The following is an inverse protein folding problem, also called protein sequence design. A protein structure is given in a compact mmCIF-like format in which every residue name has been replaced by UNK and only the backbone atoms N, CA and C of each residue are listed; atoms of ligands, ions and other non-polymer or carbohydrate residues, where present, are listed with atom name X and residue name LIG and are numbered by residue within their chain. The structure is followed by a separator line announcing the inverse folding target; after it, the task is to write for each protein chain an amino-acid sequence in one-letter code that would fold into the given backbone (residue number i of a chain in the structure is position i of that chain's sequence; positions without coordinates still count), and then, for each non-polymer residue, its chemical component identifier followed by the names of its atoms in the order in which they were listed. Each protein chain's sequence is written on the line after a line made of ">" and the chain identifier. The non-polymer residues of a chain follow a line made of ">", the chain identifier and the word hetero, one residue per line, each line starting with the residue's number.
data_IF_732053289379
#
_entry.id   IF_732053289379
#
_cell.length_a   1.000
_cell.length_b   1.000
_cell.length_c   1.000
_cell.angle_alpha   90.00
_cell.angle_beta   90.00
_cell.angle_gamma   90.00
#
_symmetry.space_group_name_H-M   'P 1'
#
loop_
_entity.id
_entity.type
_entity.pdbx_description
1 polymer ?
#
# COMPACT_ATOMS: atom_id res chain seq x y z
N UNK A 1 6.19 25.46 3.58
CA UNK A 1 7.42 24.96 2.66
C UNK A 1 6.92 24.41 1.87
N UNK A 2 7.48 24.60 0.22
CA UNK A 2 7.98 24.31 -1.01
C UNK A 2 9.17 23.63 -1.70
N UNK A 3 9.75 23.58 -1.25
CA UNK A 3 11.36 22.89 -1.16
C UNK A 3 11.02 21.84 -1.87
N UNK A 4 11.87 21.75 -2.97
CA UNK A 4 12.12 20.97 -4.59
C UNK A 4 13.46 20.53 -4.13
N UNK A 5 13.67 19.27 -4.13
CA UNK A 5 14.73 18.40 -3.90
C UNK A 5 14.92 17.25 -5.13
N UNK A 6 16.64 17.25 -5.95
CA UNK A 6 16.74 16.48 -6.70
C UNK A 6 17.98 15.58 -6.20
N UNK A 7 17.69 14.42 -6.65
CA UNK A 7 18.79 13.25 -6.21
C UNK A 7 19.43 12.86 -7.21
N UNK A 8 20.71 13.05 -7.43
CA UNK A 8 21.51 12.44 -8.51
C UNK A 8 22.17 11.21 -8.43
N UNK A 9 22.05 10.20 -8.57
CA UNK A 9 22.42 8.71 -8.18
C UNK A 9 21.43 8.07 -7.61
N UNK A 10 19.99 8.43 -7.87
CA UNK A 10 19.02 7.52 -7.21
C UNK A 10 18.51 6.25 -7.25
N UNK A 11 18.87 5.89 -7.76
CA UNK A 11 18.86 3.66 -7.97
C UNK A 11 20.30 3.14 -7.54
N UNK A 12 21.52 4.20 -6.74
CA UNK A 12 22.63 3.52 -6.25
C UNK A 12 21.79 2.78 -4.94
N UNK A 13 23.20 2.22 -4.42
CA UNK A 13 22.25 1.52 -2.85
C UNK A 13 22.50 2.81 -1.90
N UNK A 14 23.07 3.34 -1.74
CA UNK A 14 22.37 5.09 -0.94
C UNK A 14 21.60 5.84 -1.08
N UNK A 15 21.41 5.80 -3.07
CA UNK A 15 20.62 6.76 -3.51
C UNK A 15 18.57 6.46 -3.17
N UNK A 16 18.45 5.37 -3.25
CA UNK A 16 17.38 4.45 -2.70
C UNK A 16 16.96 4.68 -1.43
N UNK A 17 17.33 4.88 -0.23
CA UNK A 17 17.34 5.08 1.16
C UNK A 17 17.30 6.54 1.28
N UNK A 18 18.34 7.36 0.48
CA UNK A 18 18.13 8.91 0.33
C UNK A 18 17.29 9.13 0.18
N UNK A 19 16.51 8.77 -1.02
CA UNK A 19 15.62 9.46 -1.73
C UNK A 19 14.01 8.49 -0.86
N UNK A 20 14.00 7.60 -0.05
CA UNK A 20 13.11 6.95 0.47
C UNK A 20 13.26 8.07 1.86
N UNK A 21 13.95 8.44 2.32
CA UNK A 21 14.01 9.46 4.24
C UNK A 21 14.13 10.32 3.20
N UNK A 22 14.42 11.56 2.02
CA UNK A 22 13.80 12.94 1.91
C UNK A 22 12.13 12.70 1.28
N UNK A 23 11.74 11.79 1.09
CA UNK A 23 10.16 11.81 0.55
C UNK A 23 9.47 11.59 2.01
N UNK A 24 9.35 11.44 3.22
CA UNK A 24 8.85 11.09 4.14
C UNK A 24 9.41 12.56 5.05
N UNK A 25 10.07 13.83 4.48
CA UNK A 25 10.49 14.80 4.88
C UNK A 25 9.20 15.78 5.27
N UNK A 26 8.63 16.33 6.07
CA UNK A 26 7.65 17.11 5.62
C UNK A 26 7.93 18.86 5.30
N UNK A 27 9.74 19.10 5.49
CA UNK A 27 10.26 20.23 4.65
C UNK A 27 9.83 20.12 2.97
N UNK A 28 9.90 18.87 2.31
CA UNK A 28 10.40 18.66 0.60
C UNK A 28 8.30 18.51 -0.23
N UNK A 29 8.51 18.97 -0.47
CA UNK A 29 7.17 19.25 -1.29
C UNK A 29 7.21 18.30 -3.08
N UNK A 30 8.71 18.53 -3.40
CA UNK A 30 8.72 17.78 -4.70
C UNK A 30 10.13 16.60 -4.39
N UNK A 31 10.28 15.55 -4.89
CA UNK A 31 11.86 15.16 -4.93
C UNK A 31 11.01 14.18 -6.82
N UNK A 32 12.69 14.97 -7.20
CA UNK A 32 13.16 14.23 -8.57
C UNK A 32 14.37 13.51 -8.45
N UNK A 33 14.17 12.30 -8.76
CA UNK A 33 15.09 11.38 -8.88
C UNK A 33 15.98 11.25 -10.43
N UNK A 34 17.15 11.27 -10.72
CA UNK A 34 18.04 11.00 -11.44
C UNK A 34 18.82 9.91 -11.17
N UNK A 35 19.41 9.01 -11.99
CA UNK A 35 20.23 8.41 -12.49
C UNK A 35 20.81 7.96 -13.69
N UNK A 36 21.97 6.95 -13.77
CA UNK A 36 22.15 6.51 -15.33
C UNK A 36 21.17 5.37 -15.81
N UNK A 37 20.62 4.31 -14.49
CA UNK A 37 19.45 3.53 -14.94
C UNK A 37 18.80 3.01 -14.38
N UNK A 38 17.36 2.60 -14.20
CA UNK A 38 16.52 2.07 -13.30
C UNK A 38 15.99 3.08 -12.61
N UNK A 39 15.87 4.33 -12.54
CA UNK A 39 15.52 5.71 -12.23
C UNK A 39 13.57 5.53 -12.24
N UNK A 40 13.25 5.42 -13.29
CA UNK A 40 11.81 4.92 -12.92
C UNK A 40 11.08 3.89 -12.56
N UNK A 41 11.77 3.11 -11.89
CA UNK A 41 11.24 2.19 -11.53
C UNK A 41 11.67 2.59 -9.94
N UNK A 42 12.80 3.37 -9.35
CA UNK A 42 12.69 3.27 -7.99
C UNK A 42 11.53 5.01 -7.72
N UNK A 43 11.01 5.51 -8.86
CA UNK A 43 10.31 6.54 -8.73
C UNK A 43 8.83 6.32 -8.85
N UNK A 44 8.57 4.90 -9.61
CA UNK A 44 7.72 4.50 -9.71
C UNK A 44 7.40 3.83 -8.15
N UNK A 45 8.30 3.42 -7.40
CA UNK A 45 8.19 2.58 -6.39
C UNK A 45 8.12 3.33 -4.88
N UNK A 46 8.52 5.00 -4.63
CA UNK A 46 8.58 5.73 -3.89
C UNK A 46 7.01 6.31 -4.41
N UNK A 47 6.57 6.47 -5.06
CA UNK A 47 4.96 7.34 -5.49
C UNK A 47 4.08 6.19 -4.84
N UNK A 48 4.42 5.14 -4.48
CA UNK A 48 3.34 4.40 -3.76
C UNK A 48 3.29 4.55 -2.40
N UNK A 49 4.15 5.67 -1.73
CA UNK A 49 4.09 6.14 -0.73
C UNK A 49 3.74 7.52 -0.07
N UNK A 50 2.31 7.65 0.70
CA UNK A 50 1.36 8.39 1.04
C UNK A 50 2.15 9.57 1.63
N UNK A 51 2.38 10.39 1.25
CA UNK A 51 3.32 11.73 1.95
C UNK A 51 3.47 13.25 0.82
N UNK A 52 3.60 14.11 1.70
CA UNK A 52 3.40 14.96 0.82
C UNK A 52 4.06 15.68 -0.20
N UNK A 53 5.40 14.81 -0.59
CA UNK A 53 6.48 14.83 -1.16
C UNK A 53 5.99 14.42 -2.59
N UNK A 54 5.75 14.78 -3.53
CA UNK A 54 5.28 14.78 -4.98
C UNK A 54 6.74 13.69 -5.37
N UNK A 55 6.55 12.50 -6.43
CA UNK A 55 7.81 12.18 -6.73
C UNK A 55 6.78 12.40 -7.88
N UNK A 56 8.03 12.83 -9.13
CA UNK A 56 7.55 13.59 -10.77
C UNK A 56 8.28 12.60 -11.37
N UNK A 57 7.48 11.84 -12.10
CA UNK A 57 6.88 11.36 -13.39
C UNK A 57 5.37 10.86 -13.49
N UNK A 58 4.74 11.52 -14.68
CA UNK A 58 3.43 11.55 -14.51
C UNK A 58 2.54 10.54 -13.98
N UNK A 59 1.89 10.20 -12.78
CA UNK A 59 0.57 9.55 -12.77
C UNK A 59 0.28 10.09 -11.15
N UNK A 60 -1.24 10.25 -10.62
CA UNK A 60 -2.26 10.32 -9.56
C UNK A 60 -2.26 9.42 -8.83
N UNK A 61 -2.40 9.66 -7.23
CA UNK A 61 -2.22 8.71 -6.14
C UNK A 61 -3.74 8.56 -5.12
N UNK A 62 -4.12 7.95 -4.40
CA UNK A 62 -5.60 7.58 -3.76
C UNK A 62 -6.28 8.17 -3.24
N UNK A 63 -7.72 7.73 -3.32
CA UNK A 63 -8.72 7.65 -1.78
C UNK A 63 -9.75 6.57 -1.62
N UNK A 64 -10.08 5.72 -0.98
CA UNK A 64 -11.14 5.21 -1.12
C UNK A 64 -11.37 5.29 0.43
N UNK A 65 -12.75 5.24 1.18
CA UNK A 65 -13.08 5.95 2.45
C UNK A 65 -11.72 6.58 3.44
N UNK A 66 -11.62 7.35 2.36
CA UNK A 66 -10.79 8.45 3.30
C UNK A 66 -11.37 9.16 4.03
N UNK A 67 -10.61 10.06 4.81
CA UNK A 67 -10.90 10.85 6.19
C UNK A 67 -10.18 12.31 5.97
N UNK A 68 -10.91 13.60 5.07
CA UNK A 68 -11.73 13.77 5.13
C UNK A 68 -12.70 12.96 3.88
N UNK A 69 -14.09 12.66 3.64
CA UNK A 69 -14.70 12.11 2.75
C UNK A 69 -14.86 12.92 1.50
N UNK A 70 -13.95 11.86 0.05
CA UNK A 70 -13.79 12.37 -0.98
C UNK A 70 -15.41 11.65 -2.00
N UNK A 71 -15.97 12.62 -3.19
CA UNK A 71 -16.66 11.41 -4.11
C UNK A 71 -15.85 11.69 -5.27
N UNK A 72 -15.62 10.66 -6.21
CA UNK A 72 -15.20 10.27 -7.45
C UNK A 72 -15.73 10.43 -8.39
N UNK A 73 -16.62 10.91 -9.57
CA UNK A 73 -17.15 10.26 -10.55
C UNK A 73 -16.72 8.90 -11.26
N UNK A 74 -17.29 8.02 -11.45
CA UNK A 74 -17.43 6.80 -12.01
C UNK A 74 -16.45 7.17 -13.24
N UNK A 75 -16.05 7.49 -14.00
CA UNK A 75 -15.07 7.51 -15.10
C UNK A 75 -13.64 7.96 -14.42
N UNK A 76 -13.69 8.30 -12.98
CA UNK A 76 -12.24 8.81 -12.26
C UNK A 76 -11.96 7.41 -11.51
N UNK A 77 -12.85 6.90 -11.17
CA UNK A 77 -13.08 5.81 -10.01
C UNK A 77 -12.39 4.16 -10.96
N UNK A 78 -13.04 3.99 -11.87
CA UNK A 78 -12.41 2.64 -12.59
C UNK A 78 -10.80 2.82 -13.06
N UNK A 79 -10.39 3.79 -13.26
CA UNK A 79 -8.94 3.67 -13.50
C UNK A 79 -8.21 4.00 -12.64
N UNK A 80 -8.35 4.69 -11.37
CA UNK A 80 -8.16 4.60 -10.14
C UNK A 80 -8.27 3.08 -9.47
N UNK A 81 -9.20 2.48 -9.50
CA UNK A 81 -8.94 0.86 -9.09
C UNK A 81 -8.56 0.11 -9.82
N UNK A 82 -8.50 0.35 -11.12
CA UNK A 82 -7.53 -0.45 -11.83
C UNK A 82 -5.98 -0.55 -11.53
N UNK A 83 -5.48 1.11 -11.62
CA UNK A 83 -4.05 1.43 -11.24
C UNK A 83 -3.75 0.60 -9.74
N UNK A 84 -4.80 0.98 -8.56
CA UNK A 84 -4.47 0.25 -7.74
C UNK A 84 -4.24 -1.14 -7.60
N UNK A 85 -4.70 -2.22 -8.37
CA UNK A 85 -4.71 -3.06 -8.58
C UNK A 85 -3.53 -3.80 -9.26
N UNK A 86 -3.44 -2.88 -10.61
CA UNK A 86 -1.55 -3.41 -11.25
C UNK A 86 -0.88 -2.44 -10.69
N UNK A 87 -0.76 -1.71 -9.19
CA UNK A 87 0.39 -1.14 -8.60
C UNK A 87 1.75 -1.36 -8.69
N UNK A 88 1.43 -3.17 -8.64
CA UNK A 88 2.87 -3.91 -8.57
C UNK A 88 3.10 -4.38 -9.71
N UNK A 89 2.29 -4.72 -10.81
CA UNK A 89 2.85 -5.43 -12.03
C UNK A 89 3.31 -3.73 -12.86
N UNK A 90 3.08 -2.20 -12.71
CA UNK A 90 3.85 -1.36 -12.75
C UNK A 90 5.04 -0.95 -12.39
N UNK A 91 5.33 -1.15 -11.15
CA UNK A 91 6.70 -1.20 -11.18
C UNK A 91 7.50 -2.23 -11.49
N UNK A 92 6.90 -3.57 -11.57
CA UNK A 92 8.11 -4.71 -12.08
C UNK A 92 7.87 -4.22 -13.39
N UNK A 93 7.47 -3.29 -14.39
CA UNK A 93 7.18 -3.37 -15.79
C UNK A 93 8.73 -1.57 -15.87
N UNK A 94 8.30 -1.04 -15.01
CA UNK A 94 9.18 0.32 -14.72
C UNK A 94 10.72 -0.05 -14.38
N UNK A 95 10.96 -1.18 -13.65
CA UNK A 95 12.35 -1.75 -13.36
C UNK A 95 12.62 -2.72 -14.50
N UNK A 96 11.89 -3.07 -15.97
CA UNK A 96 12.20 -3.95 -17.04
C UNK A 96 12.65 -5.30 -16.45
N UNK A 97 11.74 -6.33 -15.43
CA UNK A 97 11.58 -7.16 -14.69
C UNK A 97 12.43 -7.25 -13.75
N UNK A 98 13.63 -6.61 -13.56
CA UNK A 98 14.69 -6.52 -12.46
C UNK A 98 13.96 -6.59 -11.51
N UNK A 99 13.23 -7.45 -10.20
CA UNK A 99 12.13 -7.12 -9.28
C UNK A 99 10.78 -6.41 -8.92
N UNK A 100 10.67 -6.48 -8.35
CA UNK A 100 9.11 -5.80 -8.22
C UNK A 100 9.19 -4.48 -6.71
N UNK A 101 8.40 -3.84 -6.00
CA UNK A 101 8.45 -2.95 -5.18
C UNK A 101 9.51 -3.19 -4.30
N UNK A 102 10.31 -2.47 -4.02
CA UNK A 102 11.32 -2.59 -2.64
C UNK A 102 10.97 -1.79 -1.41
N UNK A 103 10.99 -0.18 -1.64
CA UNK A 103 11.17 1.03 -0.86
C UNK A 103 10.21 0.63 -0.20
N UNK A 104 8.81 1.17 -1.10
CA UNK A 104 7.39 1.19 -0.70
C UNK A 104 7.05 -0.36 0.45
N UNK A 105 7.41 -1.29 -0.16
CA UNK A 105 7.02 -2.59 0.43
C UNK A 105 7.61 -2.15 2.28
N UNK A 106 9.08 -1.79 2.05
CA UNK A 106 9.92 -1.29 3.35
C UNK A 106 9.26 -0.68 4.10
N UNK A 107 8.98 0.87 3.30
CA UNK A 107 8.39 1.53 4.08
C UNK A 107 7.13 1.40 4.39
N UNK A 108 5.75 0.60 3.84
CA UNK A 108 4.76 -0.01 4.32
C UNK A 108 4.46 -1.23 5.39
N UNK A 109 5.79 -1.85 5.42
CA UNK A 109 5.98 -2.58 6.48
C UNK A 109 6.46 -2.32 7.61
N UNK A 110 7.09 -1.03 7.53
CA UNK A 110 7.76 -0.14 8.71
C UNK A 110 6.47 0.74 9.17
N UNK A 111 5.93 1.14 8.42
CA UNK A 111 4.57 1.48 8.79
C UNK A 111 3.63 0.90 10.27
N UNK A 112 3.69 -0.57 9.41
CA UNK A 112 2.32 -1.41 10.26
C UNK A 112 3.40 -2.32 11.31
N UNK A 113 4.20 -2.48 11.45
CA UNK A 113 5.07 -2.47 12.98
C UNK A 113 5.29 -1.34 13.65
N UNK A 114 5.18 -0.18 13.33
CA UNK A 114 5.08 1.06 13.84
C UNK A 114 3.70 1.02 14.83
N UNK A 115 3.10 1.19 13.72
CA UNK A 115 1.31 1.16 14.52
C UNK A 115 1.12 -0.22 15.50
N UNK A 116 1.89 -1.34 15.14
CA UNK A 116 1.50 -2.54 15.75
C UNK A 116 2.57 -2.14 17.15
N UNK A 117 3.73 -1.77 17.37
CA UNK A 117 4.13 -1.38 18.89
C UNK A 117 3.69 -0.15 19.25
N UNK A 118 3.10 0.94 19.26
CA UNK A 118 2.30 2.01 19.73
C UNK A 118 1.23 1.48 20.25
N UNK A 119 0.74 0.63 19.51
CA UNK A 119 -0.57 -0.33 20.43
C UNK A 119 -0.62 -1.46 21.11
N UNK A 120 0.67 -1.70 21.08
CA UNK A 120 1.44 -2.70 21.84
C UNK A 120 2.03 -1.85 23.82
N UNK A 121 2.36 -0.26 23.25
CA UNK A 121 2.71 0.26 24.45
C UNK A 121 1.64 1.23 25.03
N UNK A 122 0.95 0.36 24.56
CA UNK A 122 -0.72 1.57 24.78
C UNK A 122 -1.30 3.03 24.20
N UNK A 123 -1.03 3.01 22.99
CA UNK A 123 -1.64 3.92 22.47
C UNK A 123 -2.43 3.53 21.65
N UNK A 124 -3.81 4.31 22.31
CA UNK A 124 -5.58 3.67 21.63
C UNK A 124 -5.88 4.58 20.49
N UNK A 125 -6.37 3.65 19.85
CA UNK A 125 -7.11 3.84 18.19
C UNK A 125 -6.06 4.19 17.05
N UNK A 126 -5.54 2.89 17.21
CA UNK A 126 -4.51 2.27 16.29
C UNK A 126 -5.38 1.60 15.46
N UNK A 127 -5.48 2.21 14.30
CA UNK A 127 -6.49 1.17 12.99
C UNK A 127 -5.36 0.90 11.70
N UNK A 128 -5.30 -0.28 11.90
CA UNK A 128 -4.91 -0.45 9.74
C UNK A 128 -5.78 -1.49 9.32
N UNK A 129 -5.54 -1.79 8.51
CA UNK A 129 -6.49 -2.40 7.73
C UNK A 129 -5.15 -3.69 7.09
N UNK A 130 -5.39 -4.89 7.42
CA UNK A 130 -4.84 -5.93 7.63
C UNK A 130 -5.11 -6.98 6.91
N UNK A 131 -4.67 -8.42 6.54
CA UNK A 131 -5.38 -8.95 5.69
C UNK A 131 -5.25 -10.83 7.25
N UNK A 132 -6.29 -10.72 8.23
CA UNK A 132 -6.38 -11.86 8.83
C UNK A 132 -7.47 -12.71 8.52
N UNK A 133 -7.42 -13.60 9.75
CA UNK A 133 -8.63 -14.63 9.90
C UNK A 133 -9.34 -13.62 10.46
N UNK A 134 -10.81 -14.01 9.38
CA UNK A 134 -11.83 -13.05 9.85
C UNK A 134 -13.08 -13.91 9.43
N UNK A 135 -14.24 -13.64 9.95
CA UNK A 135 -15.73 -13.95 9.39
C UNK A 135 -16.59 -12.86 8.99
N UNK A 136 -15.91 -12.02 8.60
CA UNK A 136 -16.67 -10.85 7.32
C UNK A 136 -16.95 -10.67 6.20
N UNK A 137 -16.75 -12.03 5.97
CA UNK A 137 -17.35 -12.78 4.74
C UNK A 137 -17.17 -14.54 4.42
N UNK A 138 -17.82 -14.94 4.07
CA UNK A 138 -17.45 -16.44 3.30
C UNK A 138 -16.33 -16.23 3.13
N UNK A 139 -15.12 -16.43 3.56
CA UNK A 139 -13.92 -16.57 2.68
C UNK A 139 -13.16 -16.45 4.56
N UNK A 140 -12.49 -17.57 4.87
CA UNK A 140 -12.03 -17.74 6.52
C UNK A 140 -10.75 -16.72 6.96
N UNK A 141 -10.26 -15.77 5.33
CA UNK A 141 -9.32 -14.50 5.59
C UNK A 141 -9.27 -13.64 4.89
N UNK A 142 -9.93 -12.27 5.21
CA UNK A 142 -10.09 -10.80 4.85
C UNK A 142 -9.32 -10.18 5.27
N UNK A 143 -9.24 -9.00 4.40
CA UNK A 143 -8.61 -7.38 5.08
C UNK A 143 -9.82 -6.87 5.19
N UNK A 144 -9.67 -6.19 6.27
CA UNK A 144 -10.54 -4.93 6.96
C UNK A 144 -10.19 -4.13 7.80
N UNK A 145 -10.14 -3.44 8.02
CA UNK A 145 -9.96 -2.16 9.31
C UNK A 145 -9.93 -3.03 10.66
N UNK A 146 -8.73 -2.87 11.35
CA UNK A 146 -8.30 -3.99 12.59
C UNK A 146 -8.23 -2.36 13.84
N UNK A 147 -8.82 -2.19 14.62
CA UNK A 147 -8.18 -1.67 16.07
C UNK A 147 -7.17 -2.45 16.25
N UNK A 148 -6.03 -2.21 16.55
CA UNK A 148 -5.08 -2.76 17.25
C UNK A 148 -4.75 -2.42 18.77
N UNK A 149 -4.29 -2.99 19.54
CA UNK A 149 -4.46 -2.75 20.94
C UNK A 149 -3.31 -3.72 22.17
N UNK A 150 -3.14 -4.04 23.03
CA UNK A 150 -1.99 -4.55 23.68
C UNK A 150 -1.54 -5.72 23.60
N UNK A 151 -2.38 -6.81 23.26
CA UNK A 151 -2.21 -7.79 22.88
C UNK A 151 -2.64 -8.21 20.94
N UNK A 152 -2.56 -7.36 20.41
CA UNK A 152 -3.01 -7.30 18.94
C UNK A 152 -4.41 -7.11 18.26
N UNK A 153 -4.94 -8.11 17.93
CA UNK A 153 -6.20 -6.81 17.12
C UNK A 153 -7.25 -7.07 18.26
N UNK A 154 -8.21 -6.10 18.48
CA UNK A 154 -9.12 -5.72 19.99
C UNK A 154 -10.04 -5.53 19.05
N UNK A 155 -10.75 -5.49 17.79
CA UNK A 155 -11.76 -5.03 16.76
C UNK A 155 -11.21 -5.30 16.08
N UNK A 156 -12.14 -6.04 14.99
CA UNK A 156 -12.67 -5.76 13.34
C UNK A 156 -13.82 -4.91 13.43
N UNK A 157 -13.22 -3.97 12.35
CA UNK A 157 -14.76 -3.29 11.88
C UNK A 157 -15.34 -3.40 10.64
N UNK A 158 -14.94 -4.71 10.21
CA UNK A 158 -15.68 -5.23 9.47
C UNK A 158 -15.51 -4.61 7.80
N UNK A 159 -16.24 -4.61 6.99
CA UNK A 159 -16.43 -3.81 5.52
C UNK A 159 -17.04 -2.74 5.51
N UNK A 160 -18.06 -2.20 6.73
CA UNK A 160 -19.14 -1.01 7.10
C UNK A 160 -19.95 -1.15 5.88
N UNK A 161 -20.34 0.27 5.09
CA UNK A 161 -21.16 0.14 4.35
C UNK A 161 -20.33 0.45 2.99
N UNK A 162 -20.90 -0.62 2.46
CA UNK A 162 -20.77 -0.53 0.80
C UNK A 162 -21.28 0.47 -0.41
N UNK A 163 -20.43 0.58 -1.08
CA UNK A 163 -21.47 1.67 -2.84
C UNK A 163 -21.88 0.25 -3.52
N UNK A 164 -22.65 -0.52 -4.28
CA UNK A 164 -22.82 -1.29 -5.35
C UNK A 164 -21.35 -1.64 -6.14
N UNK A 165 -20.67 -0.66 -6.25
CA UNK A 165 -19.40 -0.66 -7.04
C UNK A 165 -18.61 -1.45 -6.41
N UNK A 166 -17.97 -1.25 -5.22
CA UNK A 166 -17.32 -2.15 -4.37
C UNK A 166 -17.75 -3.12 -3.88
N UNK A 167 -19.10 -3.83 -3.66
CA UNK A 167 -19.80 -4.94 -3.26
C UNK A 167 -19.31 -6.25 -4.90
N UNK A 168 -19.74 -5.25 -5.70
CA UNK A 168 -19.27 -5.86 -7.20
C UNK A 168 -17.75 -6.46 -6.68
N UNK A 169 -16.65 -5.80 -6.91
CA UNK A 169 -15.71 -5.77 -6.81
C UNK A 169 -14.91 -6.96 -5.20
N UNK A 170 -15.70 -6.54 -4.19
CA UNK A 170 -15.30 -7.80 -3.46
C UNK A 170 -16.31 -8.92 -3.79
N UNK A 171 -17.37 -9.12 -4.83
CA UNK A 171 -18.26 -10.19 -5.23
C UNK A 171 -17.32 -11.11 -6.53
N UNK A 172 -16.52 -10.39 -6.81
CA UNK A 172 -15.92 -10.90 -8.13
C UNK A 172 -14.71 -11.29 -7.58
N UNK A 173 -13.57 -10.50 -6.45
CA UNK A 173 -12.41 -11.27 -5.89
C UNK A 173 -12.77 -12.51 -4.23
N UNK A 174 -13.91 -12.67 -4.63
CA UNK A 174 -13.96 -13.95 -3.78
C UNK A 174 -13.60 -15.44 -4.00
N UNK A 175 -13.97 -15.83 -5.60
CA UNK A 175 -13.64 -16.83 -6.31
C UNK A 175 -11.73 -16.72 -6.68
N UNK A 176 -11.15 -15.97 -6.73
CA UNK A 176 -9.68 -15.61 -6.36
C UNK A 176 -9.14 -15.88 -5.29
N UNK A 177 -10.24 -15.16 -4.21
CA UNK A 177 -9.20 -15.37 -3.20
C UNK A 177 -9.40 -16.76 -1.95
N UNK A 178 -10.55 -17.26 -2.20
CA UNK A 178 -10.95 -18.89 -1.61
C UNK A 178 -9.86 -19.88 -2.16
N UNK A 179 -9.86 -19.71 -3.90
CA UNK A 179 -8.57 -20.44 -4.84
C UNK A 179 -7.61 -20.70 -3.54
N UNK A 180 -6.82 -19.09 -3.31
CA UNK A 180 -5.69 -19.07 -3.11
C UNK A 180 -5.79 -18.87 -1.63
N UNK A 181 -6.10 -19.13 -0.93
CA UNK A 181 -6.13 -19.32 0.38
C UNK A 181 -5.99 -20.77 1.05
N UNK A 182 -6.66 -21.99 -0.10
CA UNK A 182 -7.17 -23.41 -0.41
C UNK A 182 -5.67 -23.59 -0.46
N UNK A 183 -5.31 -23.18 -1.31
CA UNK A 183 -3.57 -23.59 -2.01
C UNK A 183 -2.95 -23.59 -0.95
N UNK A 184 -2.70 -22.70 0.14
CA UNK A 184 -1.81 -21.90 1.23
C UNK A 184 -1.87 -22.88 2.33
N UNK A 185 -3.42 -23.23 2.21
CA UNK A 185 -4.03 -24.18 3.59
C UNK A 185 -3.29 -26.08 3.66
N UNK A 186 -3.37 -26.07 2.05
CA UNK A 186 -3.14 -27.37 1.49
C UNK A 186 -1.74 -27.50 1.67
N UNK A 187 -1.00 -26.59 1.14
CA UNK A 187 0.86 -26.30 1.52
C UNK A 187 0.97 -26.35 2.25
N UNK A 188 0.31 -26.08 3.49
CA UNK A 188 0.97 -26.27 4.83
C UNK A 188 0.23 -27.00 5.62
N UNK A 189 -0.67 -28.30 5.23
CA UNK A 189 -1.38 -29.42 5.64
C UNK A 189 0.04 -30.47 5.33
N UNK A 190 0.33 -30.31 3.77
CA UNK A 190 1.40 -31.80 3.10
C UNK A 190 2.71 -30.92 3.28
N UNK A 191 3.27 -30.14 4.03
CA UNK A 191 4.50 -29.54 4.55
C UNK A 191 5.24 -30.32 5.20
N UNK A 192 5.94 -31.26 4.92
CA UNK A 192 6.83 -32.37 5.61
C UNK A 192 8.15 -31.43 6.45
#
# INVERSE_FOLDING_TARGET
>A
NNARVAVLGASGGIGQPLSLLLKNSPLISNLTLYDIAHTPGVAADLSHIETRAKVTEHVYFYLFQCTPKVEFPQDQLEPLVSRIQEAGTEVVKAKAGAGSATLSMAYAGARFVFSLLDAMNGKEGVVECSFVRSEETESPYFSTPLLLGKNGIEKNFGLGKLSPYEEKLVAEAMGELKASIKKGEEFAKNFK
#
